data_IF_336979993439
#
_entry.id   IF_336979993439
#
_cell.length_a   1.000
_cell.length_b   1.000
_cell.length_c   1.000
_cell.angle_alpha   90.00
_cell.angle_beta   90.00
_cell.angle_gamma   90.00
#
_symmetry.space_group_name_H-M   'P 1'
#
loop_
_entity.id
_entity.type
_entity.pdbx_description
1 polymer ?
#
# COMPACT_ATOMS: atom_id res chain seq x y z
N UNK A 1 45.59 0.97 30.09
CA UNK A 1 44.37 1.30 30.39
C UNK A 1 43.90 2.02 29.15
N UNK A 2 42.50 0.82 28.34
CA UNK A 2 42.13 1.52 27.21
C UNK A 2 41.10 2.18 27.35
N UNK A 3 40.60 2.90 26.60
CA UNK A 3 39.51 3.56 26.69
C UNK A 3 38.50 3.57 26.05
N UNK A 4 37.73 2.66 26.72
CA UNK A 4 36.05 1.88 26.54
C UNK A 4 35.56 3.17 25.79
N UNK A 5 35.73 2.93 24.45
CA UNK A 5 34.39 4.28 23.74
C UNK A 5 32.94 3.50 24.14
N UNK A 6 32.30 4.43 24.85
CA UNK A 6 30.56 4.07 24.94
C UNK A 6 30.38 4.28 23.65
N UNK A 7 29.42 2.45 22.83
CA UNK A 7 29.21 2.65 21.17
C UNK A 7 27.58 3.13 22.34
N UNK A 8 27.00 4.66 22.08
CA UNK A 8 25.58 5.09 22.09
C UNK A 8 25.25 4.30 20.67
N UNK A 9 24.39 3.19 21.17
CA UNK A 9 23.20 2.70 20.39
C UNK A 9 22.25 4.53 20.07
N UNK A 10 22.64 4.31 19.09
CA UNK A 10 21.52 6.04 18.66
C UNK A 10 20.07 5.13 18.57
N UNK A 11 19.31 5.83 19.29
CA UNK A 11 18.18 5.35 19.27
C UNK A 11 17.28 6.46 18.08
N UNK A 12 16.27 5.00 17.36
CA UNK A 12 15.59 6.12 16.13
C UNK A 12 15.13 7.01 16.76
N UNK A 13 15.00 8.08 15.92
CA UNK A 13 14.14 9.26 15.81
C UNK A 13 12.49 9.07 16.19
N UNK A 14 11.95 9.92 16.45
CA UNK A 14 10.25 10.26 16.38
C UNK A 14 10.27 10.25 14.80
N UNK A 15 10.46 11.25 14.11
CA UNK A 15 10.44 11.80 12.65
C UNK A 15 11.69 11.99 12.11
N UNK A 16 12.01 11.43 11.19
CA UNK A 16 13.00 11.71 9.97
C UNK A 16 12.60 11.87 8.53
N UNK A 17 13.29 12.21 7.63
CA UNK A 17 13.66 12.72 6.32
C UNK A 17 13.22 11.45 5.29
N UNK A 18 11.72 11.29 4.82
CA UNK A 18 11.24 10.10 4.01
C UNK A 18 12.13 9.50 3.20
N UNK A 19 13.27 10.24 2.68
CA UNK A 19 14.00 9.56 2.00
C UNK A 19 15.28 8.89 2.64
N UNK A 20 15.22 9.23 3.75
CA UNK A 20 16.30 7.86 4.70
C UNK A 20 15.42 6.95 5.32
N UNK A 21 14.58 7.17 5.52
CA UNK A 21 13.64 5.48 6.24
C UNK A 21 12.94 5.11 5.74
N UNK A 22 13.74 3.73 6.00
CA UNK A 22 14.00 2.46 5.74
C UNK A 22 12.73 1.50 6.25
N UNK A 23 12.18 1.96 7.29
CA UNK A 23 11.73 1.02 8.16
C UNK A 23 11.77 0.77 9.85
N UNK A 24 13.38 1.48 9.82
CA UNK A 24 13.76 1.77 11.06
C UNK A 24 12.70 1.91 12.27
N UNK A 25 12.74 1.56 13.70
CA UNK A 25 11.65 1.92 14.18
C UNK A 25 10.20 1.79 14.52
N UNK A 26 9.76 1.33 13.38
CA UNK A 26 8.35 0.78 12.66
C UNK A 26 7.96 -0.25 14.05
N UNK A 27 6.71 0.32 14.43
CA UNK A 27 6.50 -0.96 15.10
C UNK A 27 4.56 -0.43 15.74
N UNK A 28 3.48 -1.37 15.32
CA UNK A 28 1.85 -1.28 15.90
C UNK A 28 1.95 -1.22 17.41
N UNK A 29 1.01 -0.76 18.03
CA UNK A 29 0.95 -1.02 19.30
C UNK A 29 0.83 -2.72 19.77
N UNK A 30 1.70 -2.76 20.66
CA UNK A 30 2.12 -3.97 20.81
C UNK A 30 2.78 -4.82 22.17
N UNK A 31 1.75 -5.12 23.02
CA UNK A 31 3.12 -5.76 24.28
C UNK A 31 4.11 -6.17 24.06
N UNK A 32 5.13 -5.98 25.09
CA UNK A 32 6.52 -5.93 24.88
C UNK A 32 6.51 -7.77 25.08
N UNK A 33 6.29 -9.24 25.31
CA UNK A 33 6.18 -10.17 24.83
C UNK A 33 6.00 -10.47 23.44
N UNK A 34 4.59 -9.65 22.82
CA UNK A 34 4.09 -10.27 21.66
C UNK A 34 5.62 -9.80 20.69
N UNK A 35 5.89 -8.66 20.84
CA UNK A 35 7.29 -8.03 20.17
C UNK A 35 8.62 -9.02 19.95
N UNK A 36 8.52 -9.35 21.37
CA UNK A 36 9.51 -10.78 21.65
C UNK A 36 9.17 -12.06 20.59
N UNK A 37 8.14 -12.59 21.30
CA UNK A 37 7.04 -13.91 20.53
C UNK A 37 7.68 -13.51 18.70
N UNK A 38 7.79 -12.68 18.30
CA UNK A 38 7.37 -12.59 16.56
C UNK A 38 8.79 -12.15 16.30
N UNK A 39 9.80 -11.87 16.95
CA UNK A 39 11.41 -12.05 16.30
C UNK A 39 12.08 -13.10 17.15
N UNK A 40 11.09 -13.96 18.21
CA UNK A 40 12.08 -15.75 18.25
C UNK A 40 11.44 -16.72 17.00
N UNK A 41 9.92 -16.43 16.81
CA UNK A 41 9.13 -17.34 15.92
C UNK A 41 8.89 -16.57 14.08
N UNK A 42 9.99 -15.73 13.66
CA UNK A 42 10.03 -14.99 12.46
C UNK A 42 9.51 -15.89 11.40
N UNK A 43 10.78 -16.70 11.26
CA UNK A 43 10.37 -17.62 9.92
C UNK A 43 9.01 -19.12 10.10
N UNK A 44 8.83 -19.42 11.25
CA UNK A 44 7.45 -19.67 11.30
C UNK A 44 5.97 -18.89 10.69
N UNK A 45 6.30 -17.93 11.74
CA UNK A 45 5.47 -16.63 11.08
C UNK A 45 4.77 -16.20 9.31
N UNK A 46 6.58 -15.67 8.73
CA UNK A 46 6.28 -15.85 7.60
C UNK A 46 6.16 -17.11 6.83
N UNK A 47 5.95 -18.07 7.06
CA UNK A 47 5.48 -19.15 6.46
C UNK A 47 4.21 -19.14 6.55
N UNK A 48 3.30 -19.03 7.84
CA UNK A 48 2.26 -19.06 7.77
C UNK A 48 1.31 -17.67 7.42
N UNK A 49 1.71 -16.87 7.20
CA UNK A 49 1.70 -15.42 6.23
C UNK A 49 1.36 -15.82 5.07
N UNK A 50 2.79 -16.38 4.47
CA UNK A 50 2.23 -16.70 2.85
C UNK A 50 1.22 -17.83 2.54
N UNK A 51 1.45 -18.85 3.77
CA UNK A 51 0.39 -20.00 3.03
C UNK A 51 -1.22 -18.88 3.58
N UNK A 52 -1.67 -18.52 3.98
CA UNK A 52 -2.69 -17.68 4.10
C UNK A 52 -3.06 -17.11 3.10
N UNK A 53 -2.35 -16.47 2.38
CA UNK A 53 -2.88 -15.42 1.30
C UNK A 53 -3.15 -16.89 0.36
N UNK A 54 -2.36 -17.91 0.00
CA UNK A 54 -2.00 -18.87 -0.78
C UNK A 54 -3.46 -20.00 -0.68
N UNK A 55 -4.13 -20.23 0.65
CA UNK A 55 -4.88 -20.54 0.93
C UNK A 55 -6.57 -20.29 0.06
N UNK A 56 -6.62 -18.89 0.80
CA UNK A 56 -7.37 -17.84 0.73
C UNK A 56 -7.69 -17.35 -0.58
N UNK A 57 -6.46 -16.77 -1.20
CA UNK A 57 -6.72 -16.15 -2.55
C UNK A 57 -6.36 -16.61 -3.71
N UNK A 58 -5.17 -17.54 -3.38
CA UNK A 58 -4.58 -18.77 -4.54
C UNK A 58 -3.38 -17.94 -5.31
N UNK A 59 -2.87 -17.13 -4.37
CA UNK A 59 -1.85 -16.14 -4.81
C UNK A 59 -0.51 -16.55 -4.22
N UNK A 60 0.64 -16.57 -4.61
CA UNK A 60 2.11 -16.48 -4.02
C UNK A 60 2.65 -15.15 -3.97
N UNK A 61 2.30 -14.96 -2.35
CA UNK A 61 3.24 -13.80 -1.62
C UNK A 61 4.53 -14.31 -1.08
N UNK A 62 5.09 -12.68 -0.44
CA UNK A 62 6.80 -13.48 0.42
C UNK A 62 6.41 -12.20 1.48
N UNK A 63 7.09 -12.91 2.69
CA UNK A 63 6.79 -12.29 3.88
C UNK A 63 7.96 -10.75 3.88
N UNK A 64 7.46 -9.79 4.04
CA UNK A 64 8.39 -8.94 4.43
C UNK A 64 9.04 -7.95 5.32
N UNK A 65 7.85 -8.61 6.46
CA UNK A 65 7.90 -8.13 7.59
C UNK A 65 7.18 -9.06 8.60
N UNK A 66 7.72 -9.55 9.52
CA UNK A 66 7.15 -9.52 11.21
C UNK A 66 7.21 -8.84 12.33
N UNK A 67 6.09 -8.53 12.83
CA UNK A 67 6.22 -7.84 14.31
C UNK A 67 4.90 -8.00 15.50
N UNK A 68 5.32 -7.80 16.63
CA UNK A 68 4.17 -7.93 17.31
C UNK A 68 3.63 -6.97 17.15
N UNK A 69 2.41 -7.12 17.38
CA UNK A 69 0.97 -6.35 17.27
C UNK A 69 -0.07 -6.76 17.90
N UNK A 70 -0.87 -6.00 18.96
CA UNK A 70 -1.49 -6.58 19.69
C UNK A 70 -0.94 -7.59 21.23
N UNK A 71 -1.51 -8.25 21.29
CA UNK A 71 -1.19 -9.79 22.06
C UNK A 71 -0.88 -10.60 20.97
N UNK A 72 -0.70 -10.75 19.76
CA UNK A 72 -0.32 -11.32 18.72
C UNK A 72 1.01 -10.93 17.69
N UNK A 73 0.82 -11.25 16.63
CA UNK A 73 1.69 -11.16 15.46
C UNK A 73 1.27 -10.89 14.45
N UNK A 74 1.73 -9.67 13.63
CA UNK A 74 1.52 -9.87 12.30
C UNK A 74 2.49 -9.55 11.31
N UNK A 75 2.21 -10.42 10.42
CA UNK A 75 3.08 -11.00 9.13
C UNK A 75 2.34 -9.63 8.06
N UNK A 76 3.46 -9.02 7.42
CA UNK A 76 3.39 -8.04 6.02
C UNK A 76 3.82 -8.76 4.74
N UNK A 77 3.56 -9.07 3.88
CA UNK A 77 3.34 -9.53 2.39
C UNK A 77 3.75 -8.76 1.41
N UNK A 78 4.67 -8.89 0.86
CA UNK A 78 4.15 -8.36 -0.78
C UNK A 78 3.79 -9.42 -1.76
N UNK A 79 2.89 -9.46 -2.26
CA UNK A 79 2.54 -10.16 -3.88
C UNK A 79 3.19 -9.53 -5.29
N UNK A 80 3.70 -10.41 -6.04
CA UNK A 80 3.69 -10.03 -7.53
C UNK A 80 4.06 -10.99 -8.15
N UNK A 81 2.59 -11.72 -8.57
CA UNK A 81 2.27 -13.12 -9.28
C UNK A 81 1.19 -12.66 -10.28
N UNK A 82 1.94 -13.15 -11.81
CA UNK A 82 1.13 -12.93 -12.82
C UNK A 82 0.54 -11.71 -12.87
N UNK A 83 1.64 -10.95 -12.64
CA UNK A 83 1.12 -9.06 -12.49
C UNK A 83 0.47 -8.49 -11.86
N UNK A 84 -0.17 -9.38 -10.70
CA UNK A 84 -0.79 -8.83 -9.32
C UNK A 84 0.12 -8.34 -8.18
N UNK A 85 -0.09 -7.06 -7.93
CA UNK A 85 1.10 -6.78 -7.28
C UNK A 85 0.13 -6.25 -6.27
N UNK A 86 0.63 -6.36 -4.69
CA UNK A 86 -0.01 -5.39 -3.56
C UNK A 86 1.02 -5.46 -2.42
N UNK A 87 0.87 -4.83 -1.79
CA UNK A 87 1.43 -5.02 -0.58
C UNK A 87 0.34 -5.24 0.89
N UNK A 88 0.12 -6.43 1.97
CA UNK A 88 -1.15 -6.49 2.68
C UNK A 88 -0.07 -6.97 4.31
N UNK A 89 -0.99 -6.77 4.92
CA UNK A 89 -0.84 -7.64 6.36
C UNK A 89 -2.17 -8.42 6.74
N UNK A 90 -1.36 -9.30 7.41
CA UNK A 90 -2.48 -10.03 8.81
C UNK A 90 -2.11 -10.10 10.12
N UNK A 91 -2.70 -9.73 11.10
CA UNK A 91 -2.77 -10.17 12.28
C UNK A 91 -2.92 -11.80 12.56
N UNK A 92 -2.17 -12.65 13.52
CA UNK A 92 -2.33 -14.07 14.20
C UNK A 92 -2.27 -13.53 15.84
N UNK A 93 -3.15 -14.87 16.25
CA UNK A 93 -2.58 -15.42 17.87
C UNK A 93 -1.21 -15.87 17.44
N UNK A 94 -0.41 -16.14 18.57
CA UNK A 94 0.30 -16.69 18.97
C UNK A 94 0.44 -17.87 18.55
N UNK A 95 -0.62 -18.93 18.93
CA UNK A 95 -0.97 -19.93 18.54
C UNK A 95 -0.64 -20.56 16.95
N UNK A 96 -0.84 -19.84 16.37
CA UNK A 96 -0.90 -20.27 14.50
C UNK A 96 0.41 -20.85 14.65
N UNK A 97 1.52 -20.54 15.21
CA UNK A 97 2.70 -21.65 14.70
C UNK A 97 2.42 -22.95 15.50
N UNK A 98 1.63 -23.58 15.88
CA UNK A 98 1.76 -24.63 16.51
C UNK A 98 0.83 -26.01 15.67
N UNK A 99 0.50 -25.56 14.31
CA UNK A 99 -0.13 -26.23 13.52
C UNK A 99 0.21 -25.53 12.11
N UNK A 100 0.35 -26.68 11.35
CA UNK A 100 0.94 -26.41 9.80
C UNK A 100 -0.91 -26.58 8.88
N UNK A 101 -1.90 -26.47 9.88
CA UNK A 101 -3.18 -26.97 8.93
C UNK A 101 -3.27 -26.03 8.19
N UNK A 102 -4.27 -25.91 7.57
CA UNK A 102 -5.00 -25.31 6.06
C UNK A 102 -6.02 -23.72 6.94
N UNK A 103 -5.43 -22.37 6.44
CA UNK A 103 -5.56 -21.56 6.95
C UNK A 103 -7.17 -20.82 6.36
N UNK A 104 -7.96 -21.83 5.52
CA UNK A 104 -8.96 -21.07 4.90
C UNK A 104 -9.76 -20.39 5.83
N UNK A 105 -10.37 -19.02 5.49
CA UNK A 105 -11.08 -18.12 6.86
C UNK A 105 -12.33 -18.32 6.30
N UNK A 106 -13.52 -18.52 7.05
CA UNK A 106 -14.72 -18.39 6.87
C UNK A 106 -15.48 -17.11 7.42
N UNK A 107 -14.68 -16.17 7.88
CA UNK A 107 -14.82 -14.90 8.09
C UNK A 107 -15.33 -13.99 6.74
N UNK A 108 -16.42 -13.73 7.29
CA UNK A 108 -17.73 -12.88 6.26
C UNK A 108 -17.71 -11.41 6.55
N UNK A 109 -17.00 -11.07 8.17
CA UNK A 109 -16.52 -9.30 8.34
C UNK A 109 -16.69 -8.38 7.71
N UNK A 110 -15.98 -7.16 8.02
CA UNK A 110 -15.51 -6.23 7.53
C UNK A 110 -14.01 -6.48 7.10
N UNK A 111 -13.55 -6.62 7.91
CA UNK A 111 -11.96 -6.44 8.33
C UNK A 111 -11.51 -7.82 6.99
N UNK A 112 -12.30 -8.89 6.64
CA UNK A 112 -11.69 -9.88 5.62
C UNK A 112 -11.82 -9.46 4.67
N UNK A 113 -13.03 -8.30 4.30
CA UNK A 113 -13.50 -7.32 2.89
C UNK A 113 -12.39 -6.91 2.55
N UNK A 114 -12.14 -5.64 3.69
CA UNK A 114 -11.24 -4.50 2.99
C UNK A 114 -9.37 -5.61 2.89
N UNK A 115 -9.68 -6.79 3.25
CA UNK A 115 -8.37 -7.78 3.25
C UNK A 115 -8.71 -7.59 1.28
N UNK A 116 -9.92 -8.04 1.27
CA UNK A 116 -10.55 -8.28 -0.25
C UNK A 116 -9.89 -7.40 -0.97
N UNK A 117 -10.52 -5.91 -0.05
CA UNK A 117 -9.77 -4.92 -1.72
C UNK A 117 -8.66 -4.64 -1.80
N UNK A 118 -7.42 -4.88 -0.21
CA UNK A 118 -6.52 -4.71 -0.48
C UNK A 118 -5.79 -5.20 -1.81
N UNK A 119 -6.52 -7.03 -1.73
CA UNK A 119 -5.46 -7.92 -2.57
C UNK A 119 -6.38 -7.26 -4.12
N UNK A 120 -7.50 -6.87 -4.56
CA UNK A 120 -7.87 -6.67 -5.56
C UNK A 120 -7.60 -4.97 -6.00
N UNK A 121 -6.69 -4.19 -5.57
CA UNK A 121 -6.23 -2.72 -5.59
C UNK A 121 -4.84 -3.28 -6.29
N UNK A 122 -4.69 -4.93 -6.38
CA UNK A 122 -3.60 -5.22 -7.50
C UNK A 122 -3.53 -6.07 -8.89
N UNK A 123 -5.14 -6.11 -8.41
CA UNK A 123 -5.83 -6.74 -9.67
C UNK A 123 -6.10 -5.24 -10.74
N UNK A 124 -6.13 -4.36 -10.14
CA UNK A 124 -6.66 -3.33 -10.40
C UNK A 124 -5.42 -2.71 -11.33
N UNK A 125 -4.40 -3.23 -10.71
CA UNK A 125 -3.07 -2.60 -10.90
C UNK A 125 -2.58 -3.35 -12.56
N UNK A 126 -3.21 -4.75 -13.11
CA UNK A 126 -2.45 -5.12 -13.74
C UNK A 126 -3.35 -4.92 -14.66
N UNK A 127 -4.66 -4.42 -14.69
CA UNK A 127 -5.62 -4.06 -15.46
C UNK A 127 -5.61 -3.13 -16.57
N UNK A 128 -4.90 -2.06 -15.69
CA UNK A 128 -4.33 -1.03 -15.48
C UNK A 128 -2.68 -0.24 -15.94
N UNK A 129 -1.79 -1.74 -15.78
CA UNK A 129 -0.36 -1.62 -15.50
C UNK A 129 0.21 -0.81 -16.12
N UNK A 130 -0.72 -0.70 -17.88
CA UNK A 130 0.76 0.36 -18.56
C UNK A 130 0.51 1.70 -18.49
N UNK A 131 -0.55 2.35 -17.68
CA UNK A 131 -0.73 3.65 -17.65
C UNK A 131 -0.62 4.02 -16.51
N UNK A 132 -0.73 3.33 -15.32
CA UNK A 132 -0.21 3.33 -13.52
C UNK A 132 1.76 3.28 -13.96
N UNK A 133 2.45 1.85 -14.60
CA UNK A 133 3.90 2.53 -15.28
C UNK A 133 3.69 4.07 -15.79
N UNK A 134 3.42 4.15 -16.79
CA UNK A 134 3.30 5.36 -17.52
C UNK A 134 3.35 6.72 -16.32
N UNK A 135 2.33 6.35 -15.10
CA UNK A 135 2.46 7.75 -14.52
C UNK A 135 3.43 7.58 -13.72
N UNK A 136 4.10 6.43 -12.73
CA UNK A 136 5.10 6.28 -12.56
C UNK A 136 6.29 7.19 -12.56
N UNK A 137 6.65 6.80 -14.16
CA UNK A 137 7.73 7.34 -14.97
C UNK A 137 7.65 8.84 -15.21
N UNK A 138 6.25 9.51 -15.07
CA UNK A 138 6.38 10.87 -15.29
C UNK A 138 6.62 11.45 -13.60
N UNK A 139 5.62 10.74 -12.81
CA UNK A 139 6.55 11.64 -10.97
C UNK A 139 8.00 11.08 -10.84
N UNK A 140 8.45 10.49 -11.72
CA UNK A 140 9.54 10.24 -11.21
C UNK A 140 10.78 11.17 -12.53
N UNK A 141 9.87 11.71 -13.51
CA UNK A 141 10.71 12.78 -14.40
C UNK A 141 10.48 13.77 -13.71
N UNK A 142 9.20 14.63 -12.93
CA UNK A 142 9.46 15.99 -12.30
C UNK A 142 9.11 15.66 -11.11
N UNK A 143 10.10 15.12 -10.41
CA UNK A 143 10.19 15.15 -9.13
C UNK A 143 11.79 16.31 -8.82
N UNK A 144 12.37 16.54 -9.47
CA UNK A 144 13.46 17.47 -9.38
C UNK A 144 12.59 18.91 -9.62
N UNK A 145 11.66 18.97 -10.32
CA UNK A 145 11.10 20.56 -10.66
C UNK A 145 10.33 20.72 -9.77
N UNK A 146 9.26 20.02 -9.45
CA UNK A 146 8.57 19.55 -8.17
C UNK A 146 9.25 19.87 -6.66
N UNK A 147 10.44 19.97 -6.76
CA UNK A 147 10.99 19.27 -4.98
C UNK A 147 9.98 18.66 -4.67
N UNK A 148 10.31 16.94 -4.74
CA UNK A 148 9.51 16.05 -3.98
C UNK A 148 10.35 14.70 -3.51
N UNK A 149 10.30 14.03 -3.53
CA UNK A 149 10.41 12.43 -2.78
C UNK A 149 9.36 11.41 -2.62
N UNK A 150 9.22 10.88 -3.58
CA UNK A 150 8.48 9.56 -2.51
C UNK A 150 8.76 8.91 -0.90
N UNK A 151 8.22 7.98 -0.78
CA UNK A 151 8.62 7.02 0.22
C UNK A 151 9.81 6.40 -0.52
N UNK A 152 10.75 5.66 0.50
CA UNK A 152 11.60 4.62 -0.18
C UNK A 152 11.14 3.58 -0.29
N UNK A 153 11.44 2.36 -1.39
CA UNK A 153 11.20 0.58 -1.52
C UNK A 153 11.18 -0.11 -0.25
N UNK A 154 12.10 -0.04 0.87
CA UNK A 154 12.30 -0.31 1.71
C UNK A 154 11.03 -0.27 2.88
N UNK A 155 10.86 1.15 2.92
CA UNK A 155 9.84 1.44 3.63
C UNK A 155 8.32 0.68 3.27
N UNK A 156 8.47 0.74 2.15
CA UNK A 156 6.65 0.29 1.70
C UNK A 156 6.44 -0.62 1.98
N UNK A 157 7.82 -1.90 1.77
CA UNK A 157 7.56 -3.09 1.84
C UNK A 157 7.98 -3.29 2.67
N UNK A 158 8.02 -3.24 4.39
CA UNK A 158 8.11 -3.18 5.43
C UNK A 158 7.13 -3.03 6.34
N UNK A 159 6.14 -1.68 5.99
CA UNK A 159 5.34 -1.07 6.36
C UNK A 159 4.28 -0.49 6.17
N UNK A 160 4.09 -0.44 4.94
CA UNK A 160 2.40 -0.44 4.14
C UNK A 160 2.17 -1.42 3.60
N UNK A 161 0.48 -1.86 4.00
CA UNK A 161 0.08 -2.74 4.01
C UNK A 161 -1.47 -2.41 2.98
N UNK A 162 -1.59 -1.30 2.17
CA UNK A 162 -2.85 -0.65 1.87
C UNK A 162 -3.40 -1.34 0.22
N UNK A 163 -2.61 -2.21 -0.28
CA UNK A 163 -2.31 -2.80 -1.33
C UNK A 163 -1.54 -2.26 -2.50
N UNK A 164 -2.22 -2.09 -3.63
CA UNK A 164 -0.89 -1.86 -4.62
C UNK A 164 -0.37 -0.26 -4.26
N UNK A 165 1.26 -0.16 -4.28
CA UNK A 165 1.66 1.01 -3.42
C UNK A 165 3.48 1.10 -4.20
N UNK A 166 3.46 2.08 -4.47
CA UNK A 166 5.29 1.81 -5.35
C UNK A 166 5.48 3.53 -4.08
N UNK A 167 6.34 4.43 -4.82
CA UNK A 167 7.27 5.46 -4.12
C UNK A 167 6.71 6.32 -3.66
N UNK A 168 5.90 6.47 -5.07
CA UNK A 168 5.16 8.17 -5.08
C UNK A 168 3.36 7.63 -4.91
N UNK A 169 3.05 6.51 -4.81
CA UNK A 169 1.16 6.36 -5.00
C UNK A 169 1.00 5.19 -4.23
N UNK A 170 -0.19 4.95 -4.15
CA UNK A 170 -1.33 3.70 -4.13
C UNK A 170 -2.28 3.99 -4.97
N UNK A 171 -2.96 3.06 -4.81
CA UNK A 171 -3.82 2.35 -5.49
C UNK A 171 -5.26 1.34 -4.67
N UNK A 172 -6.44 2.58 -4.09
CA UNK A 172 -7.60 1.47 -3.33
C UNK A 172 -8.48 0.89 -4.74
N UNK A 173 -9.30 -0.15 -4.22
CA UNK A 173 -9.79 -0.61 -5.01
C UNK A 173 -11.16 -1.06 -3.74
N UNK A 174 -12.09 -1.47 -4.68
CA UNK A 174 -13.64 -1.77 -3.47
C UNK A 174 -12.91 -2.88 -3.16
N UNK A 175 -14.14 -2.81 -2.07
CA UNK A 175 -14.06 -4.18 -0.97
C UNK A 175 -14.93 -5.01 -1.21
N UNK A 176 -14.86 -6.38 -1.41
CA UNK A 176 -15.93 -7.39 -1.92
C UNK A 176 -15.86 -8.55 -0.79
N UNK A 177 -16.91 -9.17 -0.76
CA UNK A 177 -16.77 -10.52 0.15
C UNK A 177 -15.92 -11.29 -0.66
N UNK A 178 -15.26 -12.67 0.61
CA UNK A 178 -14.48 -13.65 0.22
C UNK A 178 -14.94 -14.46 -0.80
N UNK A 179 -16.27 -14.84 -0.59
CA UNK A 179 -17.23 -15.57 -1.43
C UNK A 179 -17.24 -15.06 -2.83
N UNK A 180 -17.20 -13.84 -2.99
CA UNK A 180 -17.02 -13.01 -4.05
C UNK A 180 -15.92 -13.21 -5.17
N UNK A 181 -15.10 -12.65 -4.08
CA UNK A 181 -13.68 -12.78 -4.60
C UNK A 181 -12.99 -14.06 -5.45
N UNK A 182 -13.54 -15.62 -4.90
CA UNK A 182 -13.54 -16.71 -5.46
C UNK A 182 -13.96 -16.98 -6.20
N UNK A 183 -15.85 -16.60 -6.22
CA UNK A 183 -16.52 -16.25 -7.52
C UNK A 183 -15.83 -15.91 -8.86
N UNK A 184 -15.54 -14.07 -9.02
CA UNK A 184 -15.29 -13.51 -10.02
C UNK A 184 -14.04 -12.85 -10.26
N UNK A 185 -13.10 -13.41 -9.10
CA UNK A 185 -11.83 -12.34 -9.42
C UNK A 185 -10.67 -14.03 -9.25
N UNK A 186 -10.50 -14.02 -8.43
CA UNK A 186 -9.60 -15.85 -8.19
C UNK A 186 -9.55 -16.46 -9.66
N UNK A 187 -10.49 -17.00 -10.82
CA UNK A 187 -10.60 -17.30 -11.78
C UNK A 187 -9.25 -16.57 -12.91
N UNK A 188 -9.61 -15.16 -12.84
CA UNK A 188 -8.96 -14.77 -13.72
C UNK A 188 -6.97 -14.57 -13.77
N UNK A 189 -6.64 -14.86 -12.47
CA UNK A 189 -5.40 -15.14 -11.79
C UNK A 189 -4.32 -15.54 -12.91
N UNK A 190 -4.74 -16.74 -13.81
CA UNK A 190 -3.96 -17.36 -14.76
C UNK A 190 -4.68 -17.08 -16.38
N UNK A 191 -5.22 -16.57 -16.44
CA UNK A 191 -6.17 -15.52 -17.89
C UNK A 191 -4.95 -14.90 -18.26
N UNK A 192 -4.77 -14.83 -19.88
CA UNK A 192 -4.43 -14.42 -20.34
C UNK A 192 -4.61 -12.54 -20.36
N UNK A 193 -3.58 -11.45 -20.61
CA UNK A 193 -4.10 -10.00 -19.97
C UNK A 193 -5.61 -9.58 -20.86
N UNK A 194 -5.83 -9.87 -22.02
CA UNK A 194 -6.89 -9.04 -22.65
C UNK A 194 -7.99 -10.15 -21.81
N UNK A 195 -8.11 -11.76 -21.74
CA UNK A 195 -9.36 -12.43 -20.81
C UNK A 195 -9.16 -11.79 -19.54
N UNK A 196 -7.90 -11.22 -19.10
CA UNK A 196 -8.17 -10.64 -17.38
C UNK A 196 -9.12 -10.14 -17.50
N UNK A 197 -8.54 -8.54 -18.37
CA UNK A 197 -9.15 -7.21 -18.30
C UNK A 197 -10.83 -7.31 -18.89
N UNK A 198 -10.94 -8.33 -19.66
CA UNK A 198 -12.45 -8.52 -20.06
C UNK A 198 -13.31 -8.91 -18.62
N UNK A 199 -12.91 -10.11 -18.15
CA UNK A 199 -13.14 -10.86 -16.87
C UNK A 199 -13.68 -9.43 -15.68
N UNK A 200 -12.44 -8.59 -15.20
CA UNK A 200 -12.65 -7.54 -14.64
C UNK A 200 -13.54 -6.52 -14.58
N UNK A 201 -14.03 -6.39 -16.38
CA UNK A 201 -14.78 -5.58 -16.87
C UNK A 201 -15.96 -6.34 -16.38
N UNK A 202 -16.17 -7.47 -16.77
CA UNK A 202 -17.24 -8.20 -16.42
C UNK A 202 -17.91 -8.65 -15.05
N UNK A 203 -16.52 -8.55 -13.62
CA UNK A 203 -17.41 -9.19 -12.65
C UNK A 203 -17.76 -7.47 -12.05
N UNK A 204 -17.31 -6.40 -12.22
CA UNK A 204 -17.64 -5.12 -11.92
C UNK A 204 -19.10 -5.10 -12.01
N UNK A 205 -19.70 -5.18 -13.83
CA UNK A 205 -20.80 -5.43 -14.36
C UNK A 205 -22.14 -6.60 -13.69
N UNK A 206 -21.65 -7.37 -13.17
CA UNK A 206 -22.10 -8.47 -12.43
C UNK A 206 -22.17 -8.39 -11.19
N UNK A 207 -21.72 -7.52 -10.55
CA UNK A 207 -21.34 -6.96 -9.20
C UNK A 207 -22.00 -5.69 -8.47
N UNK A 208 -22.50 -5.32 -9.88
CA UNK A 208 -23.35 -3.66 -10.08
C UNK A 208 -22.40 -2.02 -10.15
N UNK A 209 -21.02 -3.00 -9.60
CA UNK A 209 -20.03 -1.95 -9.47
C UNK A 209 -19.62 -0.62 -10.55
N UNK A 210 -19.98 0.52 -10.54
CA UNK A 210 -19.86 1.90 -11.15
C UNK A 210 -18.99 2.36 -10.52
N UNK A 211 -18.27 2.16 -9.28
CA UNK A 211 -16.84 2.74 -9.02
C UNK A 211 -15.94 2.90 -9.82
N UNK A 212 -15.07 3.67 -9.40
CA UNK A 212 -12.97 3.82 -10.30
C UNK A 212 -12.04 3.73 -8.86
N UNK A 213 -11.22 2.70 -9.72
CA UNK A 213 -10.22 2.75 -8.76
C UNK A 213 -9.21 4.02 -8.48
N UNK A 214 -9.12 4.06 -7.26
CA UNK A 214 -8.35 5.77 -6.51
C UNK A 214 -7.11 5.53 -6.48
N UNK A 215 -6.28 6.17 -7.27
CA UNK A 215 -4.81 7.03 -6.78
C UNK A 215 -4.79 7.71 -6.10
N UNK A 216 -3.81 7.58 -4.91
CA UNK A 216 -3.43 8.94 -4.14
C UNK A 216 -2.39 9.29 -4.14
N UNK A 217 -1.28 10.43 -4.51
CA UNK A 217 0.24 10.20 -4.46
C UNK A 217 0.48 10.20 -3.08
N UNK A 218 1.49 9.85 -2.64
CA UNK A 218 2.31 10.51 -1.68
C UNK A 218 3.39 11.02 -1.50
N UNK A 219 3.60 12.54 -1.62
CA UNK A 219 5.14 13.05 -2.06
C UNK A 219 5.22 13.68 -0.67
N UNK A 220 6.72 13.71 -0.66
CA UNK A 220 7.62 14.53 0.47
C UNK A 220 8.13 15.85 0.29
N UNK A 221 7.83 17.02 0.24
CA UNK A 221 8.54 18.32 -0.19
C UNK A 221 10.46 17.76 0.32
N UNK A 222 10.76 18.46 -0.58
CA UNK A 222 12.66 18.37 -0.05
C UNK A 222 12.79 20.24 0.09
N UNK A 223 11.93 20.72 0.38
CA UNK A 223 11.91 21.93 0.79
C UNK A 223 11.98 21.99 2.23
N UNK A 224 13.27 22.90 2.98
CA UNK A 224 13.51 22.92 4.64
C UNK A 224 12.16 23.72 4.97
N UNK A 225 11.79 24.89 4.47
CA UNK A 225 10.49 25.64 5.11
C UNK A 225 9.38 25.44 3.99
N UNK A 226 8.93 24.29 4.38
CA UNK A 226 7.60 24.03 3.51
C UNK A 226 6.73 24.14 4.32
N UNK A 227 5.42 25.39 3.29
CA UNK A 227 4.12 25.76 3.65
C UNK A 227 3.60 25.42 2.67
N UNK A 228 1.72 25.59 2.87
CA UNK A 228 1.05 25.20 2.20
C UNK A 228 1.16 26.52 1.24
N UNK A 229 1.27 27.78 1.93
CA UNK A 229 1.45 29.22 0.72
C UNK A 229 2.54 28.71 -0.24
N UNK A 230 3.92 28.25 0.57
CA UNK A 230 4.31 28.22 -1.21
C UNK A 230 4.70 27.27 -2.00
N UNK A 231 3.62 26.24 -1.50
CA UNK A 231 3.76 25.11 -2.16
C UNK A 231 2.65 25.07 -3.23
N UNK A 232 1.45 25.60 -2.94
CA UNK A 232 -0.08 25.24 -3.65
C UNK A 232 0.17 25.44 -5.06
N UNK A 233 0.87 26.50 -5.68
CA UNK A 233 0.84 26.83 -7.14
C UNK A 233 1.62 26.15 -7.61
N UNK A 234 2.90 25.61 -7.03
CA UNK A 234 3.37 24.38 -7.75
C UNK A 234 2.78 22.92 -7.79
N UNK A 235 2.36 22.39 -6.84
CA UNK A 235 1.08 21.53 -6.45
C UNK A 235 -0.51 21.79 -8.27
N UNK A 236 -0.49 22.86 -8.46
CA UNK A 236 -1.53 23.45 -9.00
C UNK A 236 -1.67 23.31 -10.90
N UNK A 237 0.18 24.08 -10.88
CA UNK A 237 0.76 23.98 -12.11
C UNK A 237 1.07 21.95 -11.82
N UNK A 238 1.62 21.73 -11.18
CA UNK A 238 1.86 19.88 -11.63
C UNK A 238 0.57 18.92 -12.26
N UNK A 239 -0.52 19.69 -11.58
CA UNK A 239 -1.84 19.14 -11.70
C UNK A 239 -2.44 19.35 -13.40
N UNK A 240 -2.00 20.46 -13.88
CA UNK A 240 -2.48 20.94 -15.42
C UNK A 240 -1.49 20.31 -15.97
N UNK A 241 0.14 20.01 -15.57
CA UNK A 241 1.19 19.13 -16.59
C UNK A 241 0.41 17.34 -16.70
N UNK A 242 -0.03 17.08 -15.88
CA UNK A 242 -0.23 15.66 -15.63
C UNK A 242 -1.94 15.58 -16.72
N UNK A 243 -2.58 16.22 -16.20
CA UNK A 243 -3.50 16.72 -17.37
C UNK A 243 -3.53 16.75 -18.81
N UNK A 244 -2.15 17.13 -19.25
CA UNK A 244 -2.06 16.89 -20.08
C UNK A 244 -1.10 15.44 -20.49
N UNK A 245 -0.68 14.76 -20.09
CA UNK A 245 -0.32 13.85 -20.17
C UNK A 245 -1.60 12.51 -20.65
N UNK A 246 -1.18 11.96 -21.72
CA UNK A 246 -2.70 11.17 -22.55
C UNK A 246 -2.07 9.77 -22.50
N UNK A 247 -0.92 9.23 -21.52
CA UNK A 247 -0.69 7.66 -21.19
C UNK A 247 -0.70 7.45 -19.80
N UNK A 248 -1.51 8.25 -19.17
CA UNK A 248 -1.70 8.12 -17.70
C UNK A 248 -2.94 7.82 -17.25
N UNK A 249 -3.65 7.34 -16.02
CA UNK A 249 -4.76 6.38 -16.04
C UNK A 249 -6.06 7.88 -15.95
N UNK A 250 -6.30 7.90 -17.44
CA UNK A 250 -7.32 9.17 -17.33
C UNK A 250 -8.48 8.86 -17.06
N UNK A 251 -9.27 7.44 -17.06
CA UNK A 251 -10.01 7.01 -16.61
C UNK A 251 -10.68 6.27 -14.88
N UNK A 252 -9.55 6.40 -14.33
CA UNK A 252 -9.25 6.53 -12.84
C UNK A 252 -9.32 7.84 -12.06
N UNK A 253 -9.69 7.77 -10.73
CA UNK A 253 -9.38 8.80 -9.90
C UNK A 253 -8.35 9.01 -9.44
N UNK A 254 -7.77 10.58 -9.95
CA UNK A 254 -6.18 10.65 -9.51
C UNK A 254 -6.48 11.99 -8.92
N UNK A 255 -5.38 11.88 -7.28
CA UNK A 255 -5.34 12.77 -6.55
C UNK A 255 -3.88 12.94 -6.33
N UNK A 256 -3.68 14.34 -6.16
CA UNK A 256 -2.08 14.70 -6.17
C UNK A 256 -1.85 14.98 -4.90
N UNK A 257 -1.37 14.36 -3.74
CA UNK A 257 -1.17 14.98 -2.49
C UNK A 257 0.22 14.80 -2.42
N UNK A 258 1.27 16.41 -1.45
CA UNK A 258 2.33 16.44 -0.76
C UNK A 258 2.41 16.95 0.38
N UNK A 259 3.31 16.68 1.59
CA UNK A 259 3.40 17.14 2.36
C UNK A 259 4.71 17.49 2.66
N UNK A 260 4.82 17.70 3.92
CA UNK A 260 6.39 18.09 4.74
C UNK A 260 7.84 16.81 4.81
N UNK A 261 8.78 17.52 4.42
CA UNK A 261 9.66 15.88 4.42
C UNK A 261 9.98 14.80 5.26
N UNK A 262 9.09 15.23 6.21
CA UNK A 262 9.58 14.82 7.93
C UNK A 262 8.56 13.35 7.63
N UNK A 263 8.78 12.15 8.03
CA UNK A 263 7.80 11.20 8.23
C UNK A 263 7.80 10.53 9.78
N UNK A 264 7.22 9.75 10.44
CA UNK A 264 7.11 9.46 11.80
C UNK A 264 7.59 8.06 11.50
N UNK A 265 8.88 7.57 12.28
CA UNK A 265 9.32 6.31 12.06
C UNK A 265 8.67 5.36 12.89
N UNK A 266 7.52 5.30 13.91
CA UNK A 266 7.09 4.33 14.35
C UNK A 266 5.96 3.90 13.78
N UNK A 267 5.21 4.91 13.34
CA UNK A 267 3.54 4.97 12.63
C UNK A 267 4.23 5.56 11.23
N UNK A 268 4.23 4.48 10.07
CA UNK A 268 4.75 5.94 8.97
C UNK A 268 3.10 6.13 8.08
N UNK A 269 2.17 6.60 8.38
CA UNK A 269 0.96 6.61 8.05
C UNK A 269 0.94 7.74 7.07
N UNK A 270 0.85 8.19 6.48
CA UNK A 270 0.89 9.03 5.39
C UNK A 270 -0.36 9.94 5.33
N UNK A 271 -1.41 9.42 5.93
CA UNK A 271 -3.13 9.72 5.51
C UNK A 271 -3.39 10.51 7.14
N UNK A 272 -2.22 10.21 8.00
CA UNK A 272 -2.59 11.39 9.33
C UNK A 272 -1.44 12.35 8.78
N UNK A 273 -0.63 13.22 7.65
CA UNK A 273 -0.18 13.99 7.82
C UNK A 273 -0.63 15.13 7.53
N UNK A 274 -0.48 16.74 7.95
CA UNK A 274 -0.83 17.27 7.27
C UNK A 274 -0.47 17.15 5.50
N UNK A 275 -1.57 17.91 4.70
CA UNK A 275 -1.07 17.55 3.28
C UNK A 275 -1.90 18.83 2.59
N UNK A 276 -1.55 19.14 0.96
CA UNK A 276 -1.31 19.81 0.32
C UNK A 276 -2.38 18.44 -0.71
N UNK A 277 -3.59 18.98 -1.06
CA UNK A 277 -4.54 18.43 -2.02
C UNK A 277 -4.82 19.02 -3.45
N UNK A 278 -4.51 18.46 -4.50
CA UNK A 278 -4.95 18.89 -5.85
C UNK A 278 -5.86 17.85 -6.84
N UNK A 279 -6.67 17.58 -6.96
CA UNK A 279 -7.39 16.92 -7.81
C UNK A 279 -6.94 16.61 -9.91
N UNK A 280 -6.41 15.55 -9.79
CA UNK A 280 -5.51 15.63 -11.41
C UNK A 280 -7.22 15.03 -12.34
N UNK A 281 -7.43 14.07 -11.87
CA UNK A 281 -9.10 13.16 -12.93
C UNK A 281 -10.04 12.96 -11.62
N UNK A 282 -11.81 13.16 -11.52
CA UNK A 282 -12.35 12.88 -10.58
C UNK A 282 -13.89 13.00 -11.67
N UNK A 283 -14.08 11.59 -11.39
CA UNK A 283 -15.05 10.52 -12.17
C UNK A 283 -16.52 10.42 -10.90
N UNK A 284 -16.28 11.03 -9.66
CA UNK A 284 -17.71 10.78 -9.38
C UNK A 284 -18.58 11.89 -9.84
N UNK A 285 -19.72 11.19 -9.45
CA UNK A 285 -20.97 12.31 -10.20
C UNK A 285 -21.01 13.21 -8.56
N UNK A 286 -20.74 14.37 -9.06
CA UNK A 286 -21.40 15.39 -7.96
C UNK A 286 -22.99 15.60 -8.15
N UNK A 287 -23.26 14.46 -6.89
CA UNK A 287 -24.99 14.84 -6.50
C UNK A 287 -25.31 16.22 -6.67
N UNK A 288 -25.61 17.11 -8.14
CA UNK A 288 -26.18 18.11 -7.81
C UNK A 288 -27.57 17.58 -7.59
N UNK A 289 -28.07 17.69 -6.36
CA UNK A 289 -29.08 18.29 -5.68
C UNK A 289 -30.06 19.54 -6.10
N UNK A 290 -30.83 19.64 -7.79
CA UNK A 290 -31.21 20.61 -8.18
C UNK A 290 -32.82 19.95 -7.87
#
# INVERSE_FOLDING_TARGET
MENESNKETKSVPEEMEASKYVGQGFQPPAEKDAIEFAKKHKDKFAKRGEQFFMDNFGLKVKATNVIGSGDGVEVFVHCDDHDIVFNASIPFDKSIIDSDSSLRSKDKGDDMSTLVGTVLSGFEYRAHKEELDNLTEVLKEYKSKYKYTGYTENAIMKTQNSGFRNEYYYLTAIPYTLDEYKKYFQPLIKEDDKSFRDGMKNSKKQLKDKSRPYIVTTLFSTKDNFTKDNTIDEMIDFSEVLKKKKNIPRDLNVSLQISNKYINTKRPNYSKKDVIEVGVFNHEKTNTND
#
